data_IF_286025104624
#
_entry.id   IF_286025104624
#
_cell.length_a   1.000
_cell.length_b   1.000
_cell.length_c   1.000
_cell.angle_alpha   90.00
_cell.angle_beta   90.00
_cell.angle_gamma   90.00
#
_symmetry.space_group_name_H-M   'P 1'
#
loop_
_entity.id
_entity.type
_entity.pdbx_description
1 polymer ?
#
# COMPACT_ATOMS: atom_id res chain seq x y z
N UNK A 1 19.16 17.34 70.83
CA UNK A 1 20.49 16.27 71.13
C UNK A 1 21.48 17.22 71.64
N UNK A 2 22.27 18.34 71.04
CA UNK A 2 23.42 18.62 72.09
C UNK A 2 23.42 19.48 73.25
N UNK A 3 22.05 20.07 73.75
CA UNK A 3 21.85 20.52 75.07
C UNK A 3 21.64 19.68 75.99
N UNK A 4 21.13 18.69 75.69
CA UNK A 4 21.12 17.26 76.69
C UNK A 4 22.48 16.78 76.94
N UNK A 5 22.98 16.75 75.85
CA UNK A 5 25.06 16.15 76.15
C UNK A 5 25.13 16.96 76.90
N UNK A 6 25.38 18.61 76.87
CA UNK A 6 26.09 19.23 77.93
C UNK A 6 25.36 19.28 79.05
N UNK A 7 24.22 19.06 79.24
CA UNK A 7 23.58 18.78 80.30
C UNK A 7 24.19 17.86 81.21
N UNK A 8 23.97 16.82 80.52
CA UNK A 8 24.35 15.57 80.97
C UNK A 8 26.13 15.51 81.43
N UNK A 9 26.65 16.20 80.60
CA UNK A 9 28.41 16.18 81.00
C UNK A 9 28.38 17.33 82.13
N UNK A 10 27.97 18.31 82.53
CA UNK A 10 28.01 18.90 82.96
C UNK A 10 27.37 17.97 84.86
N UNK A 11 26.44 17.25 84.49
CA UNK A 11 25.90 16.59 85.79
C UNK A 11 26.92 15.46 86.06
N UNK A 12 27.58 14.89 85.05
CA UNK A 12 28.73 13.97 84.83
C UNK A 12 29.91 14.20 85.62
N UNK A 13 30.27 15.46 85.62
CA UNK A 13 31.71 15.65 85.89
C UNK A 13 32.10 15.68 87.38
N UNK A 14 30.91 15.79 88.43
CA UNK A 14 31.29 15.50 89.88
C UNK A 14 31.69 13.78 89.74
N UNK A 15 31.49 12.90 89.15
CA UNK A 15 31.51 11.35 89.23
C UNK A 15 32.35 10.97 88.28
N UNK A 16 33.07 11.60 86.97
CA UNK A 16 33.76 11.01 85.94
C UNK A 16 35.29 11.66 85.88
N UNK A 17 36.36 11.29 85.63
CA UNK A 17 37.59 11.19 85.92
C UNK A 17 37.75 11.95 83.97
N UNK A 18 38.24 13.38 84.33
CA UNK A 18 38.83 13.83 82.95
C UNK A 18 38.93 13.70 81.74
N UNK A 19 39.62 12.22 81.74
CA UNK A 19 39.80 11.41 80.75
C UNK A 19 38.46 10.88 79.82
N UNK A 20 37.55 10.58 80.23
CA UNK A 20 36.11 10.29 80.19
C UNK A 20 35.39 11.30 79.65
N UNK A 21 35.31 12.40 80.20
CA UNK A 21 34.53 13.31 79.67
C UNK A 21 35.19 13.99 78.60
N UNK A 22 36.57 14.12 78.24
CA UNK A 22 37.06 14.28 77.00
C UNK A 22 37.13 13.07 75.88
N UNK A 23 37.43 12.13 76.19
CA UNK A 23 36.28 11.12 75.34
C UNK A 23 34.97 11.04 74.61
N UNK A 24 34.02 11.71 75.72
CA UNK A 24 33.06 11.53 75.21
C UNK A 24 32.25 12.80 74.16
N UNK A 25 33.36 14.08 74.89
CA UNK A 25 33.70 15.01 73.75
C UNK A 25 34.08 14.79 72.39
N UNK A 26 35.53 14.22 72.88
CA UNK A 26 35.57 14.05 71.39
C UNK A 26 34.69 12.76 70.21
N UNK A 27 33.96 12.09 70.89
CA UNK A 27 33.14 11.22 69.89
C UNK A 27 31.75 11.97 69.66
N UNK A 28 31.56 13.00 70.60
CA UNK A 28 30.10 13.80 69.99
C UNK A 28 30.91 14.80 68.94
N UNK A 29 32.02 14.99 69.11
CA UNK A 29 32.42 16.25 67.39
C UNK A 29 32.33 15.31 66.46
N UNK A 30 33.24 14.31 66.74
CA UNK A 30 32.92 13.20 65.67
C UNK A 30 32.09 12.63 64.93
N UNK A 31 31.23 12.18 65.76
CA UNK A 31 29.68 12.05 65.12
C UNK A 31 28.88 13.23 64.88
N UNK A 32 28.84 14.16 65.30
CA UNK A 32 28.37 15.70 64.13
C UNK A 32 29.48 15.51 62.90
N UNK A 33 30.77 15.44 63.08
CA UNK A 33 30.99 15.95 61.39
C UNK A 33 31.10 14.68 61.12
N UNK A 34 30.34 13.90 60.89
CA UNK A 34 29.92 12.39 60.19
C UNK A 34 28.70 12.26 60.05
N UNK A 35 27.77 12.81 60.68
CA UNK A 35 25.91 13.34 59.82
C UNK A 35 25.86 14.62 58.77
N UNK A 36 27.05 15.33 58.43
CA UNK A 36 26.87 16.14 57.18
C UNK A 36 27.43 15.58 56.15
N UNK A 37 28.49 14.62 56.12
CA UNK A 37 28.89 13.81 54.81
C UNK A 37 27.28 12.89 54.36
N UNK A 38 26.96 12.03 55.30
CA UNK A 38 25.66 10.83 55.65
C UNK A 38 24.48 11.84 54.88
N UNK A 39 24.31 13.16 55.34
CA UNK A 39 23.32 13.69 54.99
C UNK A 39 23.72 14.18 53.39
N UNK A 40 24.47 14.39 53.02
CA UNK A 40 25.18 15.31 51.75
C UNK A 40 24.68 13.93 50.97
N UNK A 41 25.45 12.41 51.09
CA UNK A 41 24.98 11.49 50.00
C UNK A 41 23.60 10.94 50.38
N UNK A 42 22.99 10.76 51.44
CA UNK A 42 20.92 10.82 51.17
C UNK A 42 20.74 12.25 50.37
N UNK A 43 20.88 13.20 50.41
CA UNK A 43 20.66 14.26 49.50
C UNK A 43 21.05 13.84 47.68
N UNK A 44 22.18 13.62 47.78
CA UNK A 44 22.56 13.31 46.18
C UNK A 44 21.75 11.78 45.67
N UNK A 45 21.77 10.79 46.79
CA UNK A 45 20.58 9.49 45.86
C UNK A 45 19.47 9.79 45.98
N UNK A 46 18.66 11.02 46.50
CA UNK A 46 17.39 11.38 46.37
C UNK A 46 17.40 12.28 44.85
N UNK A 47 18.40 13.06 44.99
CA UNK A 47 18.35 13.59 43.38
C UNK A 47 18.65 12.69 42.27
N UNK A 48 19.52 12.04 42.35
CA UNK A 48 19.22 10.56 41.81
C UNK A 48 18.36 9.76 41.45
N UNK A 49 17.41 9.43 42.59
CA UNK A 49 15.92 9.15 42.46
C UNK A 49 15.47 9.64 41.45
N UNK A 50 14.84 11.00 41.59
CA UNK A 50 14.09 11.74 40.80
C UNK A 50 14.56 11.86 39.43
N UNK A 51 15.63 11.70 38.95
CA UNK A 51 16.48 12.22 37.92
C UNK A 51 16.19 10.58 37.49
N UNK A 52 15.87 9.52 37.99
CA UNK A 52 15.53 8.26 37.42
C UNK A 52 14.37 7.78 37.14
N UNK A 53 13.47 8.41 38.24
CA UNK A 53 12.12 8.53 37.95
C UNK A 53 11.98 9.30 36.29
N UNK A 54 12.15 10.62 36.48
CA UNK A 54 12.06 11.32 35.29
C UNK A 54 12.69 10.85 33.85
N UNK A 55 13.43 10.13 34.17
CA UNK A 55 13.84 8.91 32.94
C UNK A 55 13.25 7.93 32.83
N UNK A 56 12.78 7.60 33.63
CA UNK A 56 12.01 5.95 32.93
C UNK A 56 10.76 6.59 33.02
N UNK A 57 10.17 8.05 32.73
CA UNK A 57 9.08 8.15 32.23
C UNK A 57 9.04 8.86 31.26
N UNK A 58 9.97 9.47 30.55
CA UNK A 58 10.30 9.91 29.58
C UNK A 58 11.01 8.57 28.55
N UNK A 59 11.32 7.94 29.28
CA UNK A 59 11.20 6.39 28.05
C UNK A 59 10.35 5.65 28.28
N UNK A 60 9.16 5.61 28.80
CA UNK A 60 8.03 5.32 28.55
C UNK A 60 7.55 5.96 27.30
N UNK A 61 7.14 7.09 28.00
CA UNK A 61 6.62 8.32 26.71
C UNK A 61 7.31 7.78 25.16
N UNK A 62 8.82 7.95 25.40
CA UNK A 62 9.20 8.06 23.90
C UNK A 62 8.97 6.50 23.12
N UNK A 63 9.09 5.59 23.90
CA UNK A 63 8.43 4.11 23.71
C UNK A 63 7.05 4.16 23.03
N UNK A 64 6.31 4.79 23.99
CA UNK A 64 5.21 4.40 23.11
C UNK A 64 4.83 5.22 22.23
N UNK A 65 5.25 6.77 21.87
CA UNK A 65 5.24 7.64 20.53
C UNK A 65 5.69 6.75 19.75
N UNK A 66 7.24 6.25 19.64
CA UNK A 66 7.38 5.27 18.56
C UNK A 66 6.74 4.44 18.37
N UNK A 67 6.29 3.71 19.30
CA UNK A 67 5.09 2.46 19.02
C UNK A 67 3.91 2.94 17.94
N UNK A 68 3.58 3.89 18.28
CA UNK A 68 2.49 4.64 17.59
C UNK A 68 2.86 5.08 16.01
N UNK A 69 4.23 5.71 15.95
CA UNK A 69 4.25 6.49 14.68
C UNK A 69 4.76 5.25 14.17
N UNK A 70 5.28 3.99 14.34
CA UNK A 70 5.45 2.99 13.97
C UNK A 70 4.82 2.04 12.67
N UNK A 71 3.42 2.07 14.02
CA UNK A 71 2.34 0.86 13.48
C UNK A 71 0.72 1.68 13.65
N UNK A 72 0.94 3.23 13.95
CA UNK A 72 -0.61 3.85 13.74
C UNK A 72 -1.36 3.47 15.32
N UNK A 73 -1.88 4.75 15.84
CA UNK A 73 -2.88 4.34 16.78
C UNK A 73 -4.31 3.16 16.49
N UNK A 74 -4.64 2.23 17.11
CA UNK A 74 -5.62 1.67 16.50
C UNK A 74 -6.71 2.39 17.03
N UNK A 75 -6.69 2.98 18.53
CA UNK A 75 -7.43 3.14 18.98
C UNK A 75 -8.30 5.07 18.97
N UNK A 76 -7.54 5.20 17.80
CA UNK A 76 -7.97 6.44 17.26
C UNK A 76 -7.87 6.40 15.63
N UNK A 77 -8.99 6.69 15.07
CA UNK A 77 -9.55 6.25 13.70
C UNK A 77 -8.96 7.75 12.72
N UNK A 78 -8.53 8.47 13.41
CA UNK A 78 -8.06 9.78 12.41
C UNK A 78 -6.14 9.76 12.65
N UNK A 79 -5.66 8.82 13.63
CA UNK A 79 -4.62 8.55 13.48
C UNK A 79 -4.20 8.03 12.00
N UNK A 80 -3.61 8.49 11.23
CA UNK A 80 -3.41 8.04 10.26
C UNK A 80 -2.58 6.65 9.92
N UNK A 81 -2.20 6.09 9.01
CA UNK A 81 -1.11 4.95 8.95
C UNK A 81 0.01 4.90 9.60
N UNK A 82 0.22 3.91 10.01
CA UNK A 82 1.66 3.76 10.74
C UNK A 82 2.80 3.47 9.89
N UNK A 83 4.09 4.50 9.97
CA UNK A 83 5.35 4.32 9.28
C UNK A 83 5.65 3.06 8.69
N UNK A 84 5.57 1.72 9.16
CA UNK A 84 5.70 0.82 8.89
C UNK A 84 4.64 0.24 7.42
N UNK A 85 3.18 0.44 7.31
CA UNK A 85 2.54 0.23 6.71
C UNK A 85 2.63 1.17 5.11
N UNK A 86 3.14 2.69 5.95
CA UNK A 86 3.47 3.29 4.64
C UNK A 86 4.78 3.23 3.92
N UNK A 87 5.78 2.68 4.54
CA UNK A 87 6.94 2.03 3.59
C UNK A 87 6.30 0.87 3.06
N UNK A 88 5.87 0.03 3.38
CA UNK A 88 5.48 -1.34 2.37
C UNK A 88 4.60 -0.96 1.48
N UNK A 89 3.96 -0.15 1.42
CA UNK A 89 2.85 0.48 0.54
C UNK A 89 3.59 1.32 -0.53
N UNK A 90 4.51 2.41 0.23
CA UNK A 90 5.54 2.34 -0.56
C UNK A 90 6.53 1.76 -1.96
N UNK A 91 6.85 0.63 -0.72
CA UNK A 91 7.74 -0.32 -1.71
C UNK A 91 7.09 -1.38 -2.49
N UNK A 92 5.90 -1.48 -2.13
CA UNK A 92 5.01 -2.49 -3.41
C UNK A 92 5.24 -1.34 -4.65
N UNK A 93 4.69 0.13 -4.31
CA UNK A 93 4.51 0.76 -5.69
C UNK A 93 5.51 0.99 -6.15
N UNK A 94 6.80 0.93 -5.82
CA UNK A 94 8.22 1.19 -5.88
C UNK A 94 8.54 -0.35 -6.85
N UNK A 95 8.15 -1.64 -6.09
CA UNK A 95 8.75 -2.81 -6.81
C UNK A 95 7.59 -2.72 -8.51
N UNK A 96 6.45 -2.37 -8.23
CA UNK A 96 5.24 -2.74 -9.18
C UNK A 96 5.70 -1.30 -10.33
N UNK A 97 6.57 -0.08 -9.95
CA UNK A 97 6.63 1.15 -11.30
C UNK A 97 8.32 1.37 -11.71
N UNK A 98 8.92 -0.04 -10.69
CA UNK A 98 10.05 0.16 -11.85
C UNK A 98 10.69 1.35 -11.91
N UNK A 99 11.90 1.29 -12.56
CA UNK A 99 13.22 2.43 -13.28
C UNK A 99 12.05 3.65 -14.39
N UNK A 100 12.23 4.82 -13.67
CA UNK A 100 11.30 5.92 -14.33
C UNK A 100 12.30 7.24 -14.87
N UNK A 101 12.14 7.64 -15.84
CA UNK A 101 12.90 8.38 -16.37
C UNK A 101 11.69 9.66 -16.94
N UNK A 102 11.91 10.68 -16.08
CA UNK A 102 11.44 11.66 -16.34
C UNK A 102 11.42 13.17 -16.95
N UNK A 103 10.61 13.53 -17.62
CA UNK A 103 11.11 15.03 -18.79
C UNK A 103 12.02 15.41 -19.11
N UNK A 104 12.16 14.02 -19.93
CA UNK A 104 13.05 13.83 -21.38
C UNK A 104 12.20 14.76 -22.25
N UNK A 105 13.14 16.11 -22.74
CA UNK A 105 12.96 16.74 -23.78
C UNK A 105 12.93 15.58 -25.22
N UNK A 106 12.55 16.09 -26.52
CA UNK A 106 12.11 15.38 -27.53
C UNK A 106 13.08 16.77 -28.42
N UNK A 107 13.94 15.86 -28.92
CA UNK A 107 15.57 16.71 -29.87
C UNK A 107 14.57 16.49 -31.00
N UNK A 108 14.33 15.24 -31.50
CA UNK A 108 14.36 14.99 -33.12
C UNK A 108 13.75 13.62 -32.94
N UNK A 109 13.56 13.43 -34.39
CA UNK A 109 12.83 11.99 -34.87
C UNK A 109 13.43 11.48 -36.39
N UNK A 110 13.91 10.81 -36.63
CA UNK A 110 14.76 10.46 -37.54
C UNK A 110 13.55 9.54 -38.98
N UNK A 111 13.37 9.76 -40.02
CA UNK A 111 12.90 8.90 -41.13
C UNK A 111 12.69 7.53 -40.60
N UNK A 112 13.58 7.02 -40.18
CA UNK A 112 13.17 5.51 -39.76
C UNK A 112 12.61 5.74 -38.40
N UNK A 113 12.16 6.20 -37.83
CA UNK A 113 10.88 6.59 -36.65
C UNK A 113 12.30 6.30 -35.46
N UNK A 114 13.38 6.25 -35.37
CA UNK A 114 14.07 6.67 -33.95
C UNK A 114 14.34 7.92 -33.26
N UNK A 115 13.55 8.03 -32.14
CA UNK A 115 13.35 9.10 -31.58
C UNK A 115 14.32 9.58 -30.75
N UNK A 116 15.33 10.99 -30.34
CA UNK A 116 16.10 10.90 -28.91
C UNK A 116 15.18 11.92 -28.55
N UNK A 117 15.67 11.90 -27.38
CA UNK A 117 15.45 12.29 -25.78
C UNK A 117 16.35 12.82 -24.84
N UNK A 118 16.56 14.26 -24.95
CA UNK A 118 17.59 14.42 -23.82
C UNK A 118 16.93 14.71 -22.21
N UNK A 119 17.89 14.38 -21.63
CA UNK A 119 17.27 14.51 -20.50
C UNK A 119 17.33 16.27 -19.69
N UNK A 120 16.99 16.93 -18.74
CA UNK A 120 16.67 18.09 -18.44
C UNK A 120 18.14 18.71 -17.90
N UNK A 121 18.74 19.43 -17.94
CA UNK A 121 20.33 19.79 -17.19
C UNK A 121 19.83 20.26 -15.62
N UNK A 122 20.63 19.03 -14.75
CA UNK A 122 20.80 19.03 -13.86
C UNK A 122 20.50 20.61 -12.97
N UNK A 123 19.51 20.84 -12.26
CA UNK A 123 19.38 21.97 -10.95
C UNK A 123 20.24 22.22 -10.40
N UNK A 124 21.10 22.05 -10.15
CA UNK A 124 22.46 22.35 -8.96
C UNK A 124 21.92 23.22 -7.93
N UNK A 125 22.29 22.86 -6.65
CA UNK A 125 22.32 23.55 -5.54
C UNK A 125 22.83 25.09 -5.84
N UNK A 126 22.17 26.10 -5.79
CA UNK A 126 22.84 27.58 -5.76
C UNK A 126 24.20 27.82 -5.21
N UNK A 127 25.11 27.33 -6.23
CA UNK A 127 26.45 27.71 -5.25
C UNK A 127 27.36 26.03 -5.05
N UNK A 128 26.68 24.62 -5.78
CA UNK A 128 27.66 24.01 -5.68
C UNK A 128 27.16 23.47 -8.04
N UNK A 129 28.65 22.94 -8.35
CA UNK A 129 28.74 22.98 -9.87
C UNK A 129 28.17 21.21 -9.31
N UNK A 130 26.80 21.15 -10.56
CA UNK A 130 26.39 19.90 -10.36
C UNK A 130 26.83 18.94 -10.90
N UNK A 131 27.43 17.39 -10.51
CA UNK A 131 28.21 16.45 -10.25
C UNK A 131 28.13 16.10 -11.95
N UNK A 132 29.16 16.23 -12.95
CA UNK A 132 28.40 16.09 -14.55
C UNK A 132 28.16 14.26 -14.09
N UNK A 133 26.84 14.36 -15.12
CA UNK A 133 26.46 12.59 -15.06
C UNK A 133 27.50 11.50 -15.63
N UNK A 134 27.50 10.72 -14.71
CA UNK A 134 28.53 9.78 -15.93
C UNK A 134 27.82 8.51 -15.82
N UNK A 135 27.82 7.94 -16.64
CA UNK A 135 27.22 6.53 -16.98
C UNK A 135 26.26 6.64 -18.14
N UNK A 136 25.38 5.57 -18.05
CA UNK A 136 24.08 5.62 -19.35
C UNK A 136 22.82 5.99 -18.48
N UNK A 137 22.08 6.91 -19.76
CA UNK A 137 21.00 7.70 -19.25
C UNK A 137 20.13 6.74 -18.83
N UNK A 138 19.67 5.50 -20.13
CA UNK A 138 18.52 4.30 -19.83
C UNK A 138 19.61 3.40 -20.28
N UNK A 139 19.67 2.18 -19.79
CA UNK A 139 20.41 0.93 -20.21
C UNK A 139 20.56 0.75 -21.74
N UNK A 140 21.16 0.52 -22.57
CA UNK A 140 21.55 0.09 -23.52
C UNK A 140 20.62 -1.23 -23.72
N UNK A 141 20.02 -1.49 -24.63
CA UNK A 141 18.88 -2.71 -25.29
C UNK A 141 17.48 -2.79 -24.52
N UNK A 142 17.34 -2.17 -23.44
CA UNK A 142 16.39 -2.07 -22.70
C UNK A 142 14.90 -1.52 -23.10
N UNK A 143 13.91 -2.29 -23.11
CA UNK A 143 12.90 -2.30 -23.52
C UNK A 143 11.85 -1.44 -22.77
N UNK A 144 11.16 -0.05 -22.88
CA UNK A 144 10.50 0.94 -21.75
C UNK A 144 9.62 1.17 -22.56
N UNK A 145 8.58 1.88 -21.91
CA UNK A 145 6.99 2.36 -22.25
C UNK A 145 7.26 3.86 -22.35
N UNK A 146 6.55 4.43 -23.22
CA UNK A 146 6.95 5.75 -23.75
C UNK A 146 5.78 6.55 -22.95
N UNK A 147 5.48 7.94 -22.73
CA UNK A 147 4.48 8.74 -22.29
C UNK A 147 4.75 9.96 -22.66
N UNK A 148 3.84 10.86 -23.42
CA UNK A 148 3.66 12.10 -23.46
C UNK A 148 3.63 12.78 -22.07
N UNK A 149 4.08 13.67 -21.23
CA UNK A 149 3.61 14.31 -20.25
C UNK A 149 2.88 15.85 -20.42
N UNK A 150 1.83 16.20 -19.55
CA UNK A 150 0.80 17.26 -20.06
C UNK A 150 0.80 17.91 -18.14
N UNK A 151 0.35 18.57 -18.66
CA UNK A 151 -0.32 19.36 -16.93
C UNK A 151 -2.02 19.11 -16.56
N UNK A 152 -1.42 18.27 -15.58
CA UNK A 152 -2.95 17.87 -15.12
C UNK A 152 -3.62 18.95 -14.32
N UNK A 153 -4.84 18.65 -13.89
CA UNK A 153 -5.33 20.47 -13.10
C UNK A 153 -5.24 19.81 -12.28
N UNK A 154 -4.77 21.05 -10.85
CA UNK A 154 -4.60 20.95 -9.85
C UNK A 154 -3.29 20.57 -9.03
N UNK A 155 -2.41 19.53 -10.21
CA UNK A 155 -1.01 18.92 -10.03
C UNK A 155 -0.07 19.70 -10.74
N UNK A 156 1.17 20.83 -10.04
CA UNK A 156 1.98 21.60 -10.38
C UNK A 156 3.17 20.69 -11.00
N UNK A 157 3.59 19.57 -10.87
CA UNK A 157 4.63 18.48 -11.53
C UNK A 157 3.65 18.28 -13.08
N UNK A 158 4.39 18.27 -14.40
CA UNK A 158 3.84 17.38 -15.29
C UNK A 158 3.76 15.90 -15.00
N UNK A 159 2.46 15.15 -15.47
CA UNK A 159 2.31 13.72 -15.57
C UNK A 159 1.99 13.29 -16.77
N UNK A 160 2.52 11.99 -16.89
CA UNK A 160 2.25 10.98 -18.10
C UNK A 160 0.30 11.39 -18.69
N UNK A 161 0.05 11.56 -20.00
CA UNK A 161 -1.16 12.16 -19.91
C UNK A 161 -1.49 11.59 -21.45
N UNK A 162 -0.85 10.47 -22.24
CA UNK A 162 -0.30 9.94 -23.04
C UNK A 162 0.19 8.70 -23.29
N UNK A 163 -0.30 7.76 -23.63
CA UNK A 163 0.49 6.71 -24.09
C UNK A 163 1.08 6.54 -25.50
N UNK A 164 2.59 6.76 -25.71
CA UNK A 164 2.93 6.74 -27.14
C UNK A 164 3.52 6.05 -27.79
N UNK A 165 3.68 4.37 -27.20
CA UNK A 165 3.56 2.94 -27.26
C UNK A 165 5.63 2.56 -26.15
N UNK A 166 5.74 1.57 -27.49
CA UNK A 166 6.85 0.64 -26.33
C UNK A 166 7.82 0.71 -27.56
N UNK A 167 9.06 1.05 -26.99
CA UNK A 167 10.37 1.42 -27.71
C UNK A 167 11.58 0.85 -27.00
N UNK A 168 12.78 0.17 -27.88
CA UNK A 168 13.74 -0.73 -27.42
C UNK A 168 14.86 0.75 -27.75
N UNK A 169 15.52 0.91 -26.43
CA UNK A 169 17.06 1.90 -26.54
C UNK A 169 17.63 1.09 -27.11
N UNK A 170 18.18 1.95 -28.52
CA UNK A 170 19.08 1.58 -29.28
C UNK A 170 20.50 2.19 -28.95
N UNK A 171 20.41 3.79 -28.24
CA UNK A 171 21.60 4.45 -27.77
C UNK A 171 22.06 5.23 -26.75
N UNK A 172 22.19 5.16 -25.88
CA UNK A 172 22.18 5.92 -24.51
C UNK A 172 23.64 6.46 -24.39
N UNK A 173 23.49 8.02 -23.82
CA UNK A 173 24.72 8.92 -23.05
C UNK A 173 24.30 9.56 -21.75
N UNK A 174 25.22 10.09 -21.13
CA UNK A 174 24.87 10.74 -20.07
C UNK A 174 23.26 11.36 -20.19
N UNK A 175 23.38 12.53 -21.01
CA UNK A 175 22.27 12.98 -20.93
C UNK A 175 21.15 12.66 -22.47
N UNK A 176 21.44 12.07 -23.13
CA UNK A 176 20.54 11.71 -24.59
C UNK A 176 20.16 10.33 -24.86
N UNK A 177 19.32 9.98 -24.98
CA UNK A 177 19.13 8.32 -25.22
C UNK A 177 18.04 8.60 -26.68
N UNK A 178 18.79 7.53 -27.06
CA UNK A 178 17.62 7.29 -28.68
C UNK A 178 16.97 5.53 -28.56
N UNK A 179 16.07 6.04 -29.02
CA UNK A 179 15.23 4.92 -28.81
C UNK A 179 14.20 4.44 -30.24
N UNK A 180 14.25 3.28 -30.53
CA UNK A 180 13.50 2.96 -31.47
C UNK A 180 11.90 2.31 -31.64
N UNK A 181 10.84 2.03 -32.17
CA UNK A 181 9.50 1.51 -31.99
C UNK A 181 9.84 -0.01 -31.99
N UNK A 182 9.23 -1.02 -30.71
CA UNK A 182 9.50 -2.16 -31.03
C UNK A 182 8.09 -2.51 -32.21
N UNK A 183 6.76 -1.48 -32.50
CA UNK A 183 5.99 -2.10 -33.28
C UNK A 183 5.89 -1.28 -33.94
N UNK A 184 4.99 -0.98 -35.03
CA UNK A 184 4.35 -0.16 -35.82
C UNK A 184 3.65 0.61 -34.85
N UNK A 185 3.92 2.10 -34.74
CA UNK A 185 3.09 3.32 -33.99
C UNK A 185 1.80 2.99 -34.55
N UNK A 186 0.67 3.79 -33.54
CA UNK A 186 -0.63 3.69 -34.17
C UNK A 186 -0.69 5.02 -34.46
N UNK A 187 -2.05 5.83 -35.45
CA UNK A 187 -1.84 6.70 -36.36
C UNK A 187 -2.18 7.99 -34.69
N UNK A 188 -2.34 8.14 -33.96
CA UNK A 188 -2.90 8.68 -32.54
C UNK A 188 -1.86 8.70 -32.36
N UNK A 189 -0.83 7.72 -31.62
CA UNK A 189 0.63 7.70 -31.22
C UNK A 189 1.62 8.89 -32.08
N UNK A 190 1.45 8.59 -33.24
CA UNK A 190 2.53 9.12 -34.81
C UNK A 190 1.35 10.64 -34.72
N UNK A 191 0.23 11.02 -34.55
CA UNK A 191 0.01 11.94 -34.52
C UNK A 191 0.15 13.09 -33.40
N UNK A 192 0.70 12.57 -32.05
CA UNK A 192 0.64 12.89 -30.58
C UNK A 192 2.27 13.35 -30.66
N UNK A 193 3.27 12.23 -30.96
CA UNK A 193 5.07 12.70 -31.96
C UNK A 193 4.26 13.90 -32.34
N UNK A 194 4.19 13.88 -33.98
CA UNK A 194 4.14 14.82 -34.94
C UNK A 194 3.83 16.44 -34.76
N UNK A 195 2.40 15.98 -34.32
CA UNK A 195 1.64 17.81 -33.68
C UNK A 195 2.50 18.08 -32.93
N UNK A 196 4.13 17.76 -32.23
CA UNK A 196 4.47 18.27 -31.08
C UNK A 196 3.76 18.69 -29.74
N UNK A 197 2.66 17.57 -29.39
CA UNK A 197 2.09 17.59 -28.45
C UNK A 197 2.81 16.70 -27.62
N UNK A 198 4.08 16.05 -27.71
CA UNK A 198 4.60 15.49 -27.17
C UNK A 198 5.90 15.94 -26.97
N UNK A 199 6.09 16.24 -25.97
CA UNK A 199 7.41 17.28 -26.06
C UNK A 199 8.14 16.91 -25.10
N UNK A 200 7.73 16.55 -23.89
CA UNK A 200 7.94 16.43 -22.53
C UNK A 200 7.68 14.76 -22.56
N UNK A 201 8.76 13.55 -21.98
CA UNK A 201 8.61 12.06 -22.27
C UNK A 201 8.64 11.99 -21.11
N UNK A 202 7.98 10.56 -20.51
CA UNK A 202 8.24 9.89 -19.56
C UNK A 202 8.22 8.69 -19.89
N UNK A 203 10.02 7.88 -19.08
CA UNK A 203 10.16 6.63 -20.42
C UNK A 203 10.12 5.49 -18.58
N UNK A 204 8.98 4.36 -18.66
CA UNK A 204 8.30 3.80 -17.71
C UNK A 204 9.63 2.02 -18.31
N UNK A 205 10.30 1.60 -17.03
CA UNK A 205 10.94 0.15 -17.14
C UNK A 205 9.74 -0.82 -17.78
N UNK A 206 8.38 -0.64 -16.66
CA UNK A 206 7.63 -1.39 -16.53
C UNK A 206 5.91 -0.23 -16.63
N UNK A 207 5.13 -1.40 -16.93
CA UNK A 207 3.76 -0.96 -17.33
C UNK A 207 3.41 -1.12 -15.64
N UNK A 208 2.60 -0.14 -15.00
CA UNK A 208 1.93 -0.45 -13.36
C UNK A 208 0.62 -1.67 -14.00
N UNK A 209 0.51 -3.08 -12.50
CA UNK A 209 -0.39 -4.03 -12.95
C UNK A 209 -1.80 -3.16 -13.28
N UNK A 210 -2.79 -3.65 -13.95
CA UNK A 210 -4.01 -3.28 -13.89
C UNK A 210 -4.38 -3.79 -13.15
N UNK A 211 -5.27 -2.14 -12.30
CA UNK A 211 -5.44 -2.53 -10.61
C UNK A 211 -7.36 -1.55 -10.73
N UNK A 212 -7.91 -1.64 -9.45
CA UNK A 212 -8.78 -0.97 -9.51
C UNK A 212 -8.62 -0.07 -8.62
N UNK A 213 -7.76 -0.19 -7.52
CA UNK A 213 -7.38 0.99 -6.48
C UNK A 213 -7.53 2.48 -6.87
N UNK A 214 -6.73 2.69 -7.62
CA UNK A 214 -6.16 3.93 -8.17
C UNK A 214 -7.87 4.89 -8.79
N UNK A 215 -8.62 4.16 -9.05
CA UNK A 215 -9.90 4.29 -9.49
C UNK A 215 -11.49 4.36 -7.54
N UNK A 216 -10.63 4.43 -6.92
CA UNK A 216 -11.52 3.91 -5.76
C UNK A 216 -11.37 5.73 -4.96
N UNK A 217 -12.46 6.20 -4.65
CA UNK A 217 -12.90 6.75 -3.68
C UNK A 217 -11.52 7.39 -2.69
N UNK A 218 -10.96 8.23 -2.53
CA UNK A 218 -10.12 8.43 -0.78
C UNK A 218 -11.11 8.09 0.26
N UNK A 219 -10.43 7.37 1.15
CA UNK A 219 -11.43 6.92 1.86
C UNK A 219 -11.94 5.91 2.41
N UNK A 220 -12.45 5.40 0.92
CA UNK A 220 -13.86 4.21 1.19
C UNK A 220 -13.20 3.16 1.67
N UNK A 221 -14.05 2.03 1.80
CA UNK A 221 -13.35 0.84 2.56
C UNK A 221 -14.80 -0.29 1.46
N UNK A 222 -14.02 -1.39 1.53
CA UNK A 222 -15.00 -2.09 1.45
C UNK A 222 -15.92 -2.55 2.10
N UNK A 223 -17.47 -3.02 1.42
CA UNK A 223 -18.29 -3.06 2.35
C UNK A 223 -18.86 -4.69 1.83
N UNK A 224 -20.17 -5.09 2.51
CA UNK A 224 -21.02 -6.35 1.97
C UNK A 224 -21.61 -6.17 0.69
N UNK A 225 -21.94 -4.59 0.29
CA UNK A 225 -22.19 -3.85 -0.71
C UNK A 225 -21.84 -3.88 -1.73
N UNK A 226 -20.34 -3.45 -1.76
CA UNK A 226 -19.05 -3.52 -2.30
C UNK A 226 -18.19 -3.81 -2.16
N UNK A 227 -17.74 -4.68 -2.82
CA UNK A 227 -16.29 -5.40 -2.47
C UNK A 227 -14.61 -4.76 -2.82
N UNK A 228 -15.37 -3.58 -3.72
CA UNK A 228 -13.84 -2.84 -4.18
C UNK A 228 -13.96 -1.55 -3.21
N UNK A 229 -15.33 -1.28 -2.24
CA UNK A 229 -15.20 0.22 -2.11
C UNK A 229 -15.72 1.26 -3.19
N UNK A 230 -16.40 2.12 -3.37
CA UNK A 230 -17.09 3.06 -4.01
C UNK A 230 -15.87 3.95 -4.59
N UNK A 231 -16.19 3.64 -6.29
CA UNK A 231 -15.42 4.20 -7.59
C UNK A 231 -15.34 5.52 -7.65
N UNK A 232 -14.73 6.19 -7.58
CA UNK A 232 -14.53 7.72 -7.91
C UNK A 232 -14.98 8.12 -8.97
N UNK A 233 -16.65 8.68 -9.36
CA UNK A 233 -17.20 8.89 -10.26
C UNK A 233 -16.90 9.99 -11.23
N UNK A 234 -16.07 10.90 -10.69
CA UNK A 234 -15.36 11.98 -11.04
C UNK A 234 -14.00 12.07 -11.86
N UNK A 235 -13.41 11.21 -11.15
CA UNK A 235 -12.39 10.86 -11.66
C UNK A 235 -12.15 9.76 -13.36
N UNK A 236 -13.18 8.90 -13.11
CA UNK A 236 -13.60 8.12 -13.86
C UNK A 236 -14.01 8.59 -15.27
N UNK A 237 -15.00 9.48 -15.13
CA UNK A 237 -15.86 10.44 -16.21
C UNK A 237 -14.75 11.36 -16.69
N UNK A 238 -14.00 11.76 -16.12
CA UNK A 238 -13.03 12.99 -16.09
C UNK A 238 -11.65 12.30 -17.02
N UNK A 239 -11.20 10.89 -16.79
CA UNK A 239 -10.57 10.10 -17.78
C UNK A 239 -11.18 9.44 -18.65
N UNK A 240 -11.92 8.70 -18.78
CA UNK A 240 -12.71 7.99 -19.50
C UNK A 240 -13.28 8.82 -20.67
N UNK A 241 -13.20 10.68 -20.25
CA UNK A 241 -14.11 11.61 -20.94
C UNK A 241 -15.57 11.01 -21.33
N UNK A 242 -16.36 10.77 -20.35
CA UNK A 242 -17.72 10.52 -20.20
C UNK A 242 -18.65 11.26 -21.19
N UNK A 243 -18.18 12.65 -21.19
CA UNK A 243 -18.85 13.81 -21.85
C UNK A 243 -18.75 13.57 -23.19
N UNK A 244 -17.50 13.16 -23.45
CA UNK A 244 -17.01 13.15 -24.91
C UNK A 244 -18.66 11.75 -25.98
N UNK A 245 -18.85 13.01 -27.35
CA UNK A 245 -19.93 11.67 -28.13
C UNK A 245 -19.53 10.34 -28.54
N UNK A 246 -18.30 10.44 -28.54
CA UNK A 246 -17.49 8.98 -28.96
C UNK A 246 -16.74 8.30 -27.95
N UNK A 247 -17.48 8.76 -26.32
CA UNK A 247 -17.27 7.76 -25.44
C UNK A 247 -18.20 6.39 -25.36
N UNK A 248 -17.72 5.17 -24.98
CA UNK A 248 -18.50 4.05 -24.42
C UNK A 248 -19.22 4.28 -23.76
N UNK A 249 -20.20 4.96 -23.20
CA UNK A 249 -21.30 5.24 -22.33
C UNK A 249 -21.72 4.08 -21.03
N UNK A 250 -21.69 3.19 -22.00
CA UNK A 250 -21.92 1.66 -21.40
C UNK A 250 -20.81 1.30 -20.68
N UNK A 251 -19.69 1.18 -21.42
CA UNK A 251 -18.86 0.74 -20.75
C UNK A 251 -18.30 1.48 -19.19
N UNK A 252 -17.88 2.73 -19.17
CA UNK A 252 -18.42 3.17 -18.44
C UNK A 252 -19.49 3.53 -17.40
N UNK A 253 -20.88 3.39 -17.36
CA UNK A 253 -21.81 2.70 -16.81
C UNK A 253 -21.43 1.39 -15.78
N UNK A 254 -20.88 0.44 -16.55
CA UNK A 254 -20.34 -0.67 -15.94
C UNK A 254 -19.56 -0.71 -14.95
N UNK A 255 -18.73 0.06 -15.40
CA UNK A 255 -17.01 0.17 -14.93
C UNK A 255 -17.44 1.16 -13.48
N UNK A 256 -18.29 2.00 -12.97
CA UNK A 256 -18.70 2.63 -11.99
C UNK A 256 -19.52 1.48 -11.54
N UNK A 257 -20.52 0.62 -11.80
CA UNK A 257 -20.89 0.05 -11.12
C UNK A 257 -20.09 -1.22 -10.47
N UNK A 258 -18.85 -1.51 -10.96
CA UNK A 258 -18.08 -2.64 -10.90
C UNK A 258 -17.85 -2.50 -9.36
N UNK A 259 -17.73 -3.51 -8.91
CA UNK A 259 -17.31 -4.13 -7.11
C UNK A 259 -19.09 -4.11 -6.52
N UNK A 260 -19.94 -3.35 -7.17
CA UNK A 260 -21.34 -3.99 -6.06
C UNK A 260 -22.15 -4.80 -6.10
N UNK A 261 -22.58 -4.96 -5.50
CA UNK A 261 -23.87 -6.02 -5.07
C UNK A 261 -24.58 -5.70 -6.86
N UNK A 262 -24.86 -6.88 -7.86
CA UNK A 262 -25.56 -6.80 -8.82
C UNK A 262 -27.18 -6.79 -8.49
N UNK A 263 -27.48 -6.10 -9.67
CA UNK A 263 -29.38 -5.58 -9.08
C UNK A 263 -29.90 -7.05 -8.94
N UNK A 264 -30.89 -6.90 -8.35
CA UNK A 264 -31.52 -8.17 -8.09
C UNK A 264 -32.53 -8.49 -9.47
N UNK A 265 -32.89 -7.53 -10.10
CA UNK A 265 -33.40 -7.80 -11.61
C UNK A 265 -31.92 -8.09 -12.66
N UNK A 266 -30.95 -8.20 -12.26
CA UNK A 266 -29.91 -8.94 -12.99
C UNK A 266 -30.53 -10.63 -13.33
N UNK A 267 -30.33 -10.55 -14.59
CA UNK A 267 -30.69 -11.92 -15.00
C UNK A 267 -29.60 -13.04 -14.59
N UNK A 268 -28.01 -13.01 -13.90
CA UNK A 268 -27.42 -13.78 -13.53
C UNK A 268 -27.64 -13.64 -12.27
N UNK A 269 -28.57 -13.07 -11.77
CA UNK A 269 -28.68 -12.69 -10.23
C UNK A 269 -30.21 -13.41 -9.48
N UNK A 270 -30.59 -14.07 -10.75
CA UNK A 270 -32.14 -14.31 -10.36
C UNK A 270 -32.23 -15.77 -10.64
N UNK A 271 -32.61 -16.66 -9.50
CA UNK A 271 -32.71 -17.91 -8.95
C UNK A 271 -34.67 -18.02 -9.30
N UNK A 272 -34.88 -19.53 -10.13
CA UNK A 272 -36.25 -19.65 -10.45
C UNK A 272 -36.51 -20.91 -9.59
N UNK A 273 -37.50 -20.67 -8.93
CA UNK A 273 -37.97 -22.57 -8.20
C UNK A 273 -38.54 -22.84 -8.92
N UNK A 274 -38.49 -23.86 -9.76
CA UNK A 274 -39.00 -24.71 -10.64
C UNK A 274 -39.99 -26.20 -10.06
N UNK A 275 -41.17 -26.38 -10.03
CA UNK A 275 -42.15 -26.72 -9.28
C UNK A 275 -42.55 -27.86 -10.29
N UNK A 276 -42.55 -29.63 -10.04
CA UNK A 276 -42.65 -30.42 -10.98
C UNK A 276 -44.15 -31.18 -11.00
N UNK A 277 -44.96 -30.95 -11.51
CA UNK A 277 -45.96 -31.23 -11.81
C UNK A 277 -46.66 -32.81 -12.43
N UNK A 278 -45.88 -33.34 -12.58
CA UNK A 278 -45.77 -34.42 -13.59
C UNK A 278 -44.30 -35.24 -12.88
N UNK A 279 -44.54 -36.32 -12.93
CA UNK A 279 -43.22 -37.12 -12.59
C UNK A 279 -41.95 -36.58 -13.40
N UNK A 280 -41.02 -36.84 -13.18
CA UNK A 280 -40.17 -36.74 -14.01
C UNK A 280 -38.61 -37.12 -13.66
N UNK A 281 -37.90 -37.62 -14.97
CA UNK A 281 -36.54 -37.84 -14.94
C UNK A 281 -35.02 -37.37 -15.73
N UNK A 282 -34.38 -37.37 -15.10
CA UNK A 282 -33.05 -36.77 -15.90
C UNK A 282 -31.76 -37.32 -15.59
N UNK A 283 -31.41 -37.48 -16.62
CA UNK A 283 -30.06 -38.17 -16.43
C UNK A 283 -29.22 -36.96 -16.42
N UNK A 284 -28.86 -37.40 -15.10
CA UNK A 284 -27.44 -36.83 -14.52
C UNK A 284 -26.12 -37.01 -14.41
N UNK A 285 -25.87 -38.33 -15.38
CA UNK A 285 -24.65 -38.93 -15.47
C UNK A 285 -24.38 -38.92 -17.17
N UNK A 286 -22.84 -38.98 -17.48
CA UNK A 286 -22.38 -38.95 -18.50
C UNK A 286 -22.25 -40.16 -18.68
N UNK A 287 -22.67 -40.84 -20.27
CA UNK A 287 -21.61 -42.14 -20.29
C UNK A 287 -20.60 -42.40 -20.83
N UNK A 288 -20.16 -40.44 -21.48
CA UNK A 288 -18.52 -40.63 -21.20
C UNK A 288 -17.55 -40.49 -19.86
N UNK A 289 -16.47 -41.42 -19.46
CA UNK A 289 -15.75 -41.54 -18.16
C UNK A 289 -14.19 -40.89 -18.62
N UNK A 290 -14.02 -39.60 -17.50
CA UNK A 290 -13.04 -38.97 -17.98
C UNK A 290 -12.62 -38.70 -16.50
N UNK A 291 -11.54 -38.54 -15.92
CA UNK A 291 -10.89 -38.02 -14.88
C UNK A 291 -10.75 -36.16 -15.28
N UNK A 292 -11.03 -36.13 -13.91
CA UNK A 292 -11.11 -34.60 -13.81
C UNK A 292 -9.88 -33.38 -14.25
N UNK A 293 -8.67 -34.28 -14.32
CA UNK A 293 -7.79 -33.68 -14.99
C UNK A 293 -7.46 -33.58 -16.77
N UNK A 294 -8.05 -34.48 -17.15
CA UNK A 294 -7.89 -34.56 -18.80
C UNK A 294 -9.27 -33.97 -19.43
N UNK A 295 -10.44 -33.47 -18.39
CA UNK A 295 -11.75 -32.56 -19.29
C UNK A 295 -12.34 -31.75 -17.99
N UNK A 296 -11.53 -32.07 -16.62
CA UNK A 296 -13.37 -31.38 -15.91
C UNK A 296 -14.40 -32.36 -15.52
N UNK A 297 -15.37 -31.89 -14.60
CA UNK A 297 -15.98 -32.69 -13.96
C UNK A 297 -17.57 -32.84 -14.74
N UNK A 298 -17.66 -32.44 -15.91
CA UNK A 298 -18.81 -32.10 -16.07
C UNK A 298 -18.76 -32.53 -17.94
N UNK A 299 -19.60 -33.11 -18.51
CA UNK A 299 -19.92 -32.90 -20.03
C UNK A 299 -20.80 -31.26 -20.35
N UNK A 300 -20.29 -31.11 -21.77
CA UNK A 300 -20.62 -29.92 -22.42
C UNK A 300 -22.42 -29.85 -22.32
N UNK A 301 -23.16 -31.11 -21.67
CA UNK A 301 -25.04 -31.18 -21.62
C UNK A 301 -24.42 -30.97 -19.71
N UNK A 302 -23.59 -30.75 -19.07
CA UNK A 302 -23.66 -30.47 -17.50
C UNK A 302 -23.94 -32.25 -16.84
N UNK A 303 -23.75 -32.74 -17.40
CA UNK A 303 -23.62 -34.09 -16.61
C UNK A 303 -22.25 -34.13 -16.20
N UNK A 304 -22.47 -35.56 -15.34
CA UNK A 304 -21.02 -36.01 -14.44
C UNK A 304 -20.28 -36.55 -15.32
N UNK A 305 -19.10 -36.85 -15.40
CA UNK A 305 -18.12 -37.19 -16.03
C UNK A 305 -17.18 -37.88 -15.45
N UNK A 306 -17.14 -37.60 -14.10
CA UNK A 306 -16.25 -37.85 -12.75
C UNK A 306 -16.84 -38.83 -12.35
N UNK A 307 -16.22 -40.39 -12.41
CA UNK A 307 -16.66 -41.39 -11.07
C UNK A 307 -17.33 -41.04 -9.90
N UNK A 308 -16.56 -40.37 -9.36
CA UNK A 308 -16.92 -40.21 -8.29
C UNK A 308 -17.85 -39.21 -7.69
N UNK A 309 -18.75 -38.78 -8.93
CA UNK A 309 -19.75 -37.48 -8.89
C UNK A 309 -20.89 -38.41 -9.40
N UNK A 310 -20.19 -39.34 -10.02
CA UNK A 310 -21.86 -40.59 -10.78
C UNK A 310 -22.37 -40.98 -9.87
N UNK A 311 -23.76 -41.21 -10.33
CA UNK A 311 -24.55 -42.16 -9.08
C UNK A 311 -24.27 -43.64 -9.43
N UNK A 312 -24.52 -44.22 -8.29
CA UNK A 312 -23.64 -45.84 -7.89
C UNK A 312 -25.21 -46.56 -8.77
N UNK A 313 -26.00 -46.21 -8.59
CA UNK A 313 -27.59 -46.83 -9.12
C UNK A 313 -27.89 -46.48 -10.18
N UNK A 314 -27.43 -45.77 -11.00
CA UNK A 314 -27.83 -45.79 -12.83
C UNK A 314 -28.52 -44.14 -12.76
N UNK A 315 -27.38 -43.72 -12.71
CA UNK A 315 -27.51 -41.75 -13.48
C UNK A 315 -28.45 -41.09 -13.69
N UNK A 316 -29.67 -41.63 -13.19
CA UNK A 316 -30.73 -41.00 -13.37
C UNK A 316 -31.28 -40.41 -11.95
N UNK A 317 -31.81 -39.41 -11.82
CA UNK A 317 -32.45 -38.76 -10.68
C UNK A 317 -33.95 -38.79 -11.05
N UNK A 318 -35.06 -39.21 -10.08
CA UNK A 318 -36.30 -38.90 -10.50
C UNK A 318 -37.09 -37.94 -9.73
N UNK A 319 -37.65 -36.70 -9.84
CA UNK A 319 -38.49 -36.09 -9.29
C UNK A 319 -39.87 -36.24 -9.33
N UNK A 320 -40.69 -36.54 -7.60
CA UNK A 320 -41.93 -36.53 -7.83
C UNK A 320 -42.62 -35.25 -7.93
N UNK A 321 -44.08 -35.46 -8.26
CA UNK A 321 -45.17 -34.43 -8.56
C UNK A 321 -45.11 -33.75 -7.12
N UNK A 322 -45.05 -32.48 -7.16
CA UNK A 322 -44.30 -31.37 -5.96
C UNK A 322 -43.46 -31.17 -5.39
N UNK A 323 -42.81 -31.91 -5.90
CA UNK A 323 -40.75 -31.41 -5.85
C UNK A 323 -40.57 -30.18 -6.59
N UNK A 324 -39.46 -29.60 -5.70
CA UNK A 324 -39.16 -28.18 -6.18
C UNK A 324 -37.29 -28.11 -6.41
N UNK A 325 -37.13 -27.48 -7.27
CA UNK A 325 -35.70 -27.55 -7.78
C UNK A 325 -35.13 -25.96 -7.99
N UNK A 326 -34.18 -25.44 -7.49
CA UNK A 326 -33.92 -23.94 -7.48
C UNK A 326 -32.98 -24.20 -8.34
N UNK A 327 -33.19 -23.16 -9.57
CA UNK A 327 -32.03 -23.42 -10.30
C UNK A 327 -31.66 -21.99 -10.92
N UNK A 328 -30.67 -21.40 -11.44
CA UNK A 328 -30.19 -20.07 -12.32
C UNK A 328 -30.94 -19.75 -13.43
N UNK A 329 -31.97 -18.77 -13.54
CA UNK A 329 -32.53 -18.42 -14.35
C UNK A 329 -32.21 -19.16 -15.99
N UNK A 330 -30.89 -18.87 -16.37
CA UNK A 330 -30.35 -19.56 -17.35
C UNK A 330 -30.57 -20.43 -17.80
N UNK A 331 -30.08 -21.47 -16.41
CA UNK A 331 -30.42 -22.76 -16.89
C UNK A 331 -31.96 -23.21 -17.02
N UNK A 332 -33.21 -22.34 -16.26
CA UNK A 332 -34.32 -22.80 -16.12
C UNK A 332 -35.12 -22.99 -17.83
N UNK A 333 -34.63 -22.11 -18.38
CA UNK A 333 -35.02 -21.67 -20.24
C UNK A 333 -34.65 -22.98 -21.08
N UNK A 334 -34.57 -24.14 -20.75
CA UNK A 334 -34.60 -25.40 -21.28
C UNK A 334 -36.07 -25.72 -22.19
#
# INVERSE_FOLDING_TARGET
MFIAFVVMVVKAARNWRWYHITSAVLTMMLAITLLFPTANVLKSRQAWHKIKQDLEARLARVEQENRILQYGDPDDPTAGEGLKSLSLSLSKIGTEAGRRWRSLAMTGADATGQITLQAPAATGIPGAEAPAPTGELVPNGLVVYGFAEGKFPDLDPTVPMTYLGEFKVTASQPTVVTIAPTFPLEQNQLDAISSGRARLWSLYELLPLDGHAPFIADGSKEDDDNILGRVDDKLVNMILRANDPNSNKETIAKYLQDGQRGSPEDPAARWIKVKFEKKYTIDVDSQEQRGALEGGFFDNNGRAVDSSLQHKEGGEVSFAVGDTLIVKEEAAKL
#
